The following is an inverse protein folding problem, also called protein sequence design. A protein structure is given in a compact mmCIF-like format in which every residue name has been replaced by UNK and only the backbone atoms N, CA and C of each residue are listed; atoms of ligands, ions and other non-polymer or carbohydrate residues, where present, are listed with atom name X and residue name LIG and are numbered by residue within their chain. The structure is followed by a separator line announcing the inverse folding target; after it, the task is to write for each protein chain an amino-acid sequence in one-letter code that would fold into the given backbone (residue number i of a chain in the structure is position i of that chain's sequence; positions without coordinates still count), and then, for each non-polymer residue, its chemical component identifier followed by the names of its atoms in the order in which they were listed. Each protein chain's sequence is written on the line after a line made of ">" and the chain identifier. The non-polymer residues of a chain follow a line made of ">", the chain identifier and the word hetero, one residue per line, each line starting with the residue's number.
data_IF_581912449735
#
_entry.id   IF_581912449735
#
_cell.length_a   1.000
_cell.length_b   1.000
_cell.length_c   1.000
_cell.angle_alpha   90.00
_cell.angle_beta   90.00
_cell.angle_gamma   90.00
#
_symmetry.space_group_name_H-M   'P 1'
#
loop_
_entity.id
_entity.type
_entity.pdbx_description
1 polymer ?
#
# COMPACT_ATOMS: atom_id res chain seq x y z
N UNK A 1 -2.88 -17.19 -19.79
CA UNK A 1 -4.17 -17.21 -18.60
C UNK A 1 -3.55 -16.81 -17.27
N UNK A 2 -2.70 -17.87 -16.75
CA UNK A 2 -2.25 -17.13 -15.39
C UNK A 2 -1.51 -15.78 -15.10
N UNK A 3 -0.97 -15.02 -16.06
CA UNK A 3 -0.72 -14.08 -15.71
C UNK A 3 -1.16 -12.88 -16.33
N UNK A 4 -2.51 -12.90 -16.77
CA UNK A 4 -4.14 -12.24 -16.93
C UNK A 4 -4.82 -12.26 -15.35
N UNK A 5 -4.96 -13.49 -15.27
CA UNK A 5 -5.37 -13.52 -13.52
C UNK A 5 -4.81 -13.01 -12.68
N UNK A 6 -3.30 -13.17 -12.75
CA UNK A 6 -2.39 -12.29 -11.50
C UNK A 6 -3.10 -10.75 -11.61
N UNK A 7 -3.12 -10.26 -12.98
CA UNK A 7 -3.14 -9.09 -12.91
C UNK A 7 -4.46 -8.87 -12.81
N UNK A 8 -5.37 -8.94 -12.85
CA UNK A 8 -6.62 -8.78 -12.24
C UNK A 8 -7.02 -8.68 -11.31
N UNK A 9 -6.27 -9.90 -10.61
CA UNK A 9 -6.47 -9.88 -9.04
C UNK A 9 -5.48 -8.77 -7.92
N UNK A 10 -4.68 -8.11 -9.12
CA UNK A 10 -3.36 -7.14 -9.00
C UNK A 10 -4.19 -5.58 -8.58
N UNK A 11 -5.17 -5.73 -9.82
CA UNK A 11 -5.53 -4.69 -9.84
C UNK A 11 -7.24 -4.35 -9.19
N UNK A 12 -8.05 -5.39 -9.01
CA UNK A 12 -8.79 -5.40 -7.92
C UNK A 12 -8.58 -5.26 -6.08
N UNK A 13 -7.33 -5.79 -6.04
CA UNK A 13 -6.56 -5.68 -4.83
C UNK A 13 -6.46 -4.35 -4.68
N UNK A 14 -5.19 -3.51 -5.53
CA UNK A 14 -5.38 -2.11 -5.69
C UNK A 14 -6.31 -1.20 -5.23
N UNK A 15 -7.11 -1.61 -6.16
CA UNK A 15 -8.66 -0.95 -5.72
C UNK A 15 -8.85 -1.03 -4.41
N UNK A 16 -8.97 -1.97 -4.12
CA UNK A 16 -9.71 -2.21 -2.67
C UNK A 16 -8.62 -1.86 -1.62
N UNK A 17 -7.17 -1.61 -1.80
CA UNK A 17 -6.40 -1.27 -0.91
C UNK A 17 -6.49 0.26 -0.92
N UNK A 18 -6.28 1.14 -1.64
CA UNK A 18 -6.08 2.39 -2.08
C UNK A 18 -7.81 2.91 -1.67
N UNK A 19 -9.23 2.14 -2.09
CA UNK A 19 -9.85 2.95 -1.05
C UNK A 19 -10.08 2.65 0.46
N UNK A 20 -9.77 1.66 0.81
CA UNK A 20 -9.69 1.38 1.84
C UNK A 20 -8.84 1.91 2.84
N UNK A 21 -7.92 2.38 2.26
CA UNK A 21 -6.88 3.93 2.44
C UNK A 21 -7.33 4.94 2.95
N UNK A 22 -7.45 5.56 1.85
CA UNK A 22 -8.49 6.53 1.25
C UNK A 22 -9.34 6.66 2.58
N UNK A 23 -9.91 6.07 2.52
CA UNK A 23 -11.50 6.17 3.60
C UNK A 23 -10.61 6.45 5.28
N UNK A 24 -9.64 5.79 5.86
CA UNK A 24 -9.17 5.69 6.80
C UNK A 24 -8.01 6.94 6.91
N UNK A 25 -7.65 7.35 6.03
CA UNK A 25 -6.78 9.04 5.97
C UNK A 25 -8.10 10.05 6.23
N UNK A 26 -8.97 9.82 5.42
CA UNK A 26 -10.01 11.04 5.60
C UNK A 26 -10.78 10.99 6.55
N UNK A 27 -10.90 9.47 7.29
CA UNK A 27 -11.57 9.51 8.28
C UNK A 27 -10.77 9.99 9.56
N UNK A 28 -9.27 9.76 9.62
CA UNK A 28 -8.69 10.44 10.54
C UNK A 28 -7.95 11.92 10.62
N UNK A 29 -8.42 12.74 9.31
CA UNK A 29 -8.80 14.24 8.90
C UNK A 29 -9.60 14.60 9.80
N UNK A 30 -10.84 13.62 9.07
CA UNK A 30 -12.10 14.66 10.15
C UNK A 30 -12.43 14.15 11.97
N UNK A 31 -11.41 13.80 12.31
CA UNK A 31 -11.28 13.47 13.73
C UNK A 31 -10.18 13.49 14.38
N UNK A 32 -9.57 14.79 13.90
CA UNK A 32 -7.69 14.95 14.37
C UNK A 32 -7.77 15.28 16.05
N UNK A 33 -8.60 15.42 16.40
CA UNK A 33 -8.29 15.52 18.18
C UNK A 33 -8.60 13.94 18.81
N UNK A 34 -9.46 12.70 17.77
CA UNK A 34 -9.39 11.19 18.53
C UNK A 34 -7.90 10.87 18.57
N UNK A 35 -7.48 10.03 19.87
CA UNK A 35 -6.08 9.88 20.14
C UNK A 35 -5.72 8.42 19.23
N UNK A 36 -6.83 7.82 18.82
CA UNK A 36 -6.55 7.10 17.13
C UNK A 36 -6.22 7.46 16.24
N UNK A 37 -6.83 8.76 15.75
CA UNK A 37 -6.36 9.29 14.45
C UNK A 37 -5.29 9.40 13.69
N UNK A 38 -3.94 9.35 14.46
CA UNK A 38 -2.71 9.31 13.79
C UNK A 38 -2.48 7.60 13.36
N UNK A 39 -3.19 6.69 13.86
CA UNK A 39 -3.10 4.91 13.94
C UNK A 39 -3.78 4.98 12.18
N UNK A 40 -4.80 5.55 12.03
CA UNK A 40 -5.96 5.36 10.67
C UNK A 40 -5.15 6.31 9.68
N UNK A 41 -4.67 7.45 10.19
CA UNK A 41 -3.64 7.80 9.16
C UNK A 41 -2.24 7.15 8.71
N UNK A 42 -2.21 6.51 9.30
CA UNK A 42 -0.72 5.85 9.14
C UNK A 42 -1.08 4.69 8.37
N UNK A 43 -2.30 3.75 9.10
CA UNK A 43 -2.90 2.89 7.91
C UNK A 43 -3.45 3.16 6.46
N UNK A 44 -4.10 4.56 6.60
CA UNK A 44 -4.55 5.19 5.37
C UNK A 44 -3.08 5.01 4.17
N UNK A 45 -2.39 5.97 4.96
CA UNK A 45 -1.20 6.23 3.91
C UNK A 45 -0.92 4.50 3.35
N UNK A 46 -0.71 3.60 3.98
CA UNK A 46 -0.07 2.72 3.69
C UNK A 46 -0.97 1.75 3.00
N UNK A 47 -2.57 1.76 2.85
CA UNK A 47 -3.15 1.08 2.03
C UNK A 47 -3.23 1.85 1.08
N UNK A 48 -3.09 3.14 0.56
CA UNK A 48 -2.79 3.74 -0.66
C UNK A 48 -1.47 3.32 -1.09
N UNK A 49 -0.20 3.65 -0.52
CA UNK A 49 1.11 3.30 -1.24
C UNK A 49 1.05 1.81 -1.73
N UNK A 50 0.35 0.89 -1.01
CA UNK A 50 -0.02 -0.91 -1.53
C UNK A 50 -0.94 -0.30 -2.57
N UNK A 51 -1.74 0.22 -2.86
CA UNK A 51 -2.73 0.41 -3.74
C UNK A 51 -2.02 0.73 -4.73
N UNK A 52 -0.92 1.73 -4.66
CA UNK A 52 -0.23 2.20 -5.89
C UNK A 52 0.27 1.51 -6.69
N UNK A 53 1.14 0.62 -5.65
CA UNK A 53 2.18 -0.22 -6.62
C UNK A 53 1.33 -1.29 -6.51
N UNK A 54 0.51 -1.72 -6.14
CA UNK A 54 -0.47 -3.02 -7.10
C UNK A 54 -0.60 -2.48 -8.33
N UNK A 55 -1.26 -1.35 -8.97
CA UNK A 55 -1.91 -0.84 -9.50
C UNK A 55 -0.94 -0.80 -10.66
N UNK A 56 0.18 -0.31 -10.18
CA UNK A 56 1.57 0.05 -11.36
C UNK A 56 2.16 -1.72 -11.96
N UNK A 57 1.91 -2.87 -10.77
CA UNK A 57 1.67 -3.93 -11.22
C UNK A 57 1.22 -4.65 -12.09
N UNK A 58 -0.14 -4.36 -12.03
CA UNK A 58 -1.30 -4.64 -12.88
C UNK A 58 -1.24 -3.86 -13.89
N UNK A 59 -0.75 -2.66 -13.72
CA UNK A 59 -0.67 -1.78 -15.13
C UNK A 59 0.51 -2.46 -16.37
N UNK A 60 1.76 -2.53 -15.58
CA UNK A 60 2.64 -3.23 -16.30
C UNK A 60 2.70 -4.50 -16.93
N UNK A 61 1.51 -5.47 -16.50
CA UNK A 61 1.36 -6.41 -17.15
C UNK A 61 0.24 -6.92 -18.13
N UNK A 62 -0.51 -5.43 -17.95
CA UNK A 62 -1.75 -5.34 -18.73
C UNK A 62 -1.16 -4.94 -19.97
N UNK A 63 -0.62 -3.97 -19.84
CA UNK A 63 -0.22 -3.16 -21.02
C UNK A 63 1.74 -3.63 -21.27
N UNK A 64 1.91 -4.20 -20.85
CA UNK A 64 3.42 -4.57 -21.28
C UNK A 64 4.46 -3.48 -20.67
N UNK A 65 4.41 -3.00 -19.56
CA UNK A 65 4.97 -2.19 -19.95
C UNK A 65 5.81 -2.12 -18.60
N UNK A 66 7.42 -2.66 -19.29
CA UNK A 66 8.50 -3.10 -17.72
C UNK A 66 8.70 -2.34 -17.48
N UNK A 67 9.00 -0.97 -17.23
CA UNK A 67 8.95 0.67 -16.04
C UNK A 67 7.75 0.51 -15.11
N UNK A 68 7.11 -0.06 -15.22
CA UNK A 68 5.62 -0.08 -14.70
C UNK A 68 6.17 -1.17 -13.41
N UNK A 69 6.44 -2.20 -14.10
CA UNK A 69 6.80 -3.40 -13.06
C UNK A 69 7.88 -2.82 -12.17
N UNK A 70 8.92 -2.45 -12.85
CA UNK A 70 10.27 -2.26 -11.80
C UNK A 70 9.65 -1.10 -10.81
N UNK A 71 8.87 -0.10 -11.53
CA UNK A 71 8.87 0.85 -10.41
C UNK A 71 7.64 -0.22 -9.40
N UNK A 72 6.67 -0.86 -9.40
CA UNK A 72 5.88 -1.22 -8.86
C UNK A 72 6.46 -2.08 -7.60
N UNK A 73 7.29 -2.93 -8.31
CA UNK A 73 8.18 -3.91 -7.35
C UNK A 73 9.31 -3.21 -6.55
N UNK A 74 9.96 -2.30 -6.86
CA UNK A 74 10.79 -1.37 -6.19
C UNK A 74 9.83 -0.72 -5.23
N UNK A 75 8.92 -0.10 -5.25
CA UNK A 75 8.30 0.96 -4.47
C UNK A 75 7.81 0.22 -3.28
N UNK A 76 7.16 -1.05 -3.82
CA UNK A 76 6.66 -1.97 -2.58
C UNK A 76 7.32 -2.88 -1.79
N UNK A 77 9.05 -3.29 -2.37
CA UNK A 77 10.36 -3.09 -1.74
C UNK A 77 10.25 -2.20 -0.62
N UNK A 78 10.43 -0.99 -0.82
CA UNK A 78 10.56 0.23 -0.34
C UNK A 78 9.82 0.54 1.07
N UNK A 79 8.61 0.15 0.69
CA UNK A 79 7.24 0.33 1.91
C UNK A 79 7.60 -0.63 2.66
N UNK A 80 8.00 -1.96 2.03
CA UNK A 80 8.23 -3.41 2.93
C UNK A 80 9.41 -3.14 4.12
N UNK A 81 10.66 -2.65 3.21
CA UNK A 81 11.60 -2.56 3.92
C UNK A 81 11.60 -1.41 5.58
N UNK A 82 10.91 0.09 5.06
CA UNK A 82 10.45 0.62 6.10
C UNK A 82 9.50 0.09 7.09
N UNK A 83 8.95 -0.22 6.58
CA UNK A 83 7.63 -1.25 7.27
C UNK A 83 8.05 -2.15 8.56
N UNK A 84 8.90 -2.63 7.86
CA UNK A 84 9.87 -4.24 8.60
C UNK A 84 10.74 -3.27 9.47
N UNK A 85 11.48 -2.60 9.48
CA UNK A 85 12.67 -1.31 9.81
C UNK A 85 11.84 -1.17 11.23
N UNK A 86 10.35 -0.34 10.76
CA UNK A 86 10.03 0.37 11.93
C UNK A 86 9.28 -1.03 13.42
N UNK A 87 8.61 -2.28 12.46
CA UNK A 87 8.06 -2.65 13.37
C UNK A 87 9.30 -3.52 14.35
N UNK A 88 10.59 -3.60 13.44
CA UNK A 88 12.11 -4.13 14.26
C UNK A 88 12.24 -3.44 15.99
N UNK A 89 11.98 -2.15 15.06
CA UNK A 89 12.91 -1.06 16.12
C UNK A 89 11.35 -1.39 17.26
N UNK A 90 10.34 -0.97 17.35
CA UNK A 90 9.18 -1.38 17.94
C UNK A 90 8.89 -2.08 18.85
N UNK A 91 9.48 -3.54 18.21
CA UNK A 91 9.81 -4.53 19.24
C UNK A 91 11.09 -4.63 20.06
N UNK A 92 12.25 -3.71 19.41
CA UNK A 92 13.42 -4.09 20.36
C UNK A 92 13.58 -2.93 21.27
N UNK A 93 12.15 -1.58 21.55
CA UNK A 93 12.18 -0.45 22.22
C UNK A 93 11.00 -0.86 23.22
N UNK A 94 10.56 -2.21 23.50
CA UNK A 94 9.46 -2.96 24.44
C UNK A 94 10.35 -3.24 25.23
N UNK A 95 10.32 -2.60 26.51
CA UNK A 95 11.16 -3.15 28.09
C UNK A 95 10.46 -4.72 28.06
#
# INVERSE_FOLDING_TARGET
>A
MVSHTVAVLLAVGAGVMFVRGARLAARALGRAEDPSAALWLIRGIRGIVVGVGAAALAGGMLFGATWLLVFGAVFLAEEIYETGVVALILRMSRP
#
